data_IF_552441569611
#
_entry.id   IF_552441569611
#
_cell.length_a   1.000
_cell.length_b   1.000
_cell.length_c   1.000
_cell.angle_alpha   90.00
_cell.angle_beta   90.00
_cell.angle_gamma   90.00
#
_symmetry.space_group_name_H-M   'P 1'
#
loop_
_entity.id
_entity.type
_entity.pdbx_description
1 polymer ?
#
# COMPACT_ATOMS: atom_id res chain seq x y z
N UNK A 1 4.13 5.63 -18.51
CA UNK A 1 4.56 4.96 -17.06
C UNK A 1 5.22 5.15 -16.77
N UNK A 2 6.21 5.32 -15.81
CA UNK A 2 7.80 6.32 -15.59
C UNK A 2 8.26 4.10 -15.29
N UNK A 3 9.38 3.89 -15.61
CA UNK A 3 9.97 2.91 -15.04
C UNK A 3 10.07 2.22 -13.92
N UNK A 4 10.43 3.59 -13.05
CA UNK A 4 9.81 3.30 -11.47
C UNK A 4 8.32 2.75 -11.01
N UNK A 5 7.73 3.35 -11.87
CA UNK A 5 5.73 2.87 -11.09
C UNK A 5 5.71 1.77 -12.64
N UNK A 6 6.43 1.26 -13.43
CA UNK A 6 6.15 0.10 -14.04
C UNK A 6 6.70 -1.24 -12.84
N UNK A 7 7.94 -0.93 -12.55
CA UNK A 7 8.82 -1.83 -11.80
C UNK A 7 7.70 -2.35 -10.19
N UNK A 8 7.00 -0.94 -10.09
CA UNK A 8 6.23 -0.69 -8.73
C UNK A 8 5.57 -1.87 -8.79
N UNK A 9 4.22 -1.45 -9.76
CA UNK A 9 3.26 -2.47 -10.61
C UNK A 9 3.95 -3.85 -10.75
N UNK A 10 5.01 -4.27 -10.98
CA UNK A 10 5.44 -5.30 -11.54
C UNK A 10 5.52 -5.94 -9.87
N UNK A 11 6.05 -5.31 -9.26
CA UNK A 11 6.23 -5.92 -7.41
C UNK A 11 4.76 -6.20 -6.91
N UNK A 12 3.89 -5.80 -7.16
CA UNK A 12 2.35 -5.73 -6.81
C UNK A 12 1.39 -6.63 -7.57
N UNK A 13 2.13 -6.69 -8.52
CA UNK A 13 0.91 -7.71 -9.55
C UNK A 13 1.91 -9.06 -10.10
N UNK A 14 1.58 -9.99 -10.07
CA UNK A 14 2.66 -11.47 -10.10
C UNK A 14 1.79 -11.53 -12.25
N UNK A 15 0.61 -11.21 -12.48
CA UNK A 15 0.12 -11.34 -13.69
C UNK A 15 0.59 -10.56 -14.75
N UNK A 16 0.94 -8.91 -13.96
CA UNK A 16 1.57 -8.12 -14.94
C UNK A 16 3.15 -8.15 -15.31
N UNK A 17 3.61 -8.45 -14.00
CA UNK A 17 4.98 -9.37 -13.84
C UNK A 17 5.26 -10.40 -14.50
N UNK A 18 4.33 -11.41 -15.05
CA UNK A 18 4.77 -12.65 -15.82
C UNK A 18 4.81 -11.52 -17.50
N UNK A 19 3.87 -10.58 -18.22
CA UNK A 19 3.71 -10.13 -18.91
C UNK A 19 4.74 -9.39 -19.39
N UNK A 20 5.43 -8.52 -18.30
CA UNK A 20 6.46 -7.83 -18.58
C UNK A 20 7.68 -8.67 -18.84
N UNK A 21 7.81 -9.83 -18.67
CA UNK A 21 9.39 -10.67 -18.95
C UNK A 21 8.80 -11.36 -19.91
N UNK A 22 7.45 -11.66 -20.33
CA UNK A 22 7.13 -11.97 -21.51
C UNK A 22 7.71 -11.10 -22.71
N UNK A 23 7.61 -9.99 -22.79
CA UNK A 23 7.36 -8.45 -23.79
C UNK A 23 7.92 -7.27 -22.77
N UNK A 24 8.86 -7.42 -22.31
CA UNK A 24 9.52 -6.35 -22.12
C UNK A 24 9.49 -4.82 -22.72
N UNK A 25 9.53 -5.30 -23.99
CA UNK A 25 9.36 -3.69 -25.29
C UNK A 25 8.32 -3.40 -25.08
N UNK A 26 7.27 -3.75 -24.87
CA UNK A 26 5.83 -3.29 -25.02
C UNK A 26 5.35 -1.92 -23.84
N UNK A 27 6.32 -2.46 -22.91
CA UNK A 27 6.40 -1.39 -21.46
C UNK A 27 7.75 -0.22 -21.97
N UNK A 28 8.28 -0.64 -22.80
CA UNK A 28 9.45 0.69 -22.76
C UNK A 28 10.62 -0.08 -21.98
N UNK A 29 10.56 -1.42 -21.65
CA UNK A 29 11.76 -1.88 -20.76
C UNK A 29 12.76 -2.63 -21.57
N UNK A 30 13.78 -2.51 -21.12
CA UNK A 30 14.62 -3.21 -21.86
C UNK A 30 14.97 -4.80 -21.78
N UNK A 31 15.20 -5.42 -22.12
CA UNK A 31 15.04 -7.20 -21.64
C UNK A 31 16.24 -7.13 -20.45
N UNK A 32 16.59 -7.58 -19.31
CA UNK A 32 17.04 -7.89 -18.51
C UNK A 32 17.58 -6.86 -17.61
N UNK A 33 17.01 -5.58 -17.53
CA UNK A 33 16.71 -4.94 -16.93
C UNK A 33 15.60 -4.75 -15.86
N UNK A 34 14.90 -5.46 -16.07
CA UNK A 34 13.86 -6.19 -14.83
C UNK A 34 14.05 -7.01 -14.02
N UNK A 35 14.79 -6.64 -12.62
CA UNK A 35 15.40 -7.57 -11.44
C UNK A 35 14.17 -8.29 -11.14
N UNK A 36 15.07 -9.33 -10.76
CA UNK A 36 15.13 -10.67 -9.93
C UNK A 36 14.00 -10.14 -9.01
N UNK A 37 12.79 -11.22 -8.98
CA UNK A 37 11.84 -10.84 -7.81
C UNK A 37 12.45 -11.56 -6.20
N UNK A 38 12.54 -10.47 -5.41
CA UNK A 38 12.81 -10.89 -3.94
C UNK A 38 11.57 -11.81 -3.57
N UNK A 39 11.88 -12.41 -2.32
CA UNK A 39 10.76 -13.54 -1.45
C UNK A 39 9.78 -12.27 -1.26
N UNK A 40 8.64 -12.77 -1.53
CA UNK A 40 7.35 -11.98 -0.97
C UNK A 40 7.45 -12.12 0.70
N UNK A 41 7.08 -10.76 1.32
CA UNK A 41 7.10 -10.87 3.05
C UNK A 41 5.74 -11.77 3.38
N UNK A 42 6.39 -12.19 4.33
CA UNK A 42 5.46 -13.25 4.74
C UNK A 42 3.85 -12.77 5.56
N UNK A 43 3.22 -13.00 5.20
CA UNK A 43 1.36 -12.50 5.61
C UNK A 43 1.50 -12.33 7.16
N UNK A 44 2.08 -12.84 7.71
CA UNK A 44 1.96 -12.53 9.38
C UNK A 44 2.45 -11.43 9.89
N UNK A 45 3.46 -10.88 8.73
CA UNK A 45 4.68 -9.80 8.86
C UNK A 45 4.03 -8.40 7.97
N UNK A 46 3.02 -8.81 7.21
CA UNK A 46 2.02 -7.66 6.46
C UNK A 46 1.03 -7.50 7.45
N UNK A 47 0.59 -8.11 8.58
CA UNK A 47 -1.22 -8.56 8.78
C UNK A 47 -0.51 -7.25 10.32
N UNK A 48 0.96 -7.83 10.95
CA UNK A 48 1.06 -6.65 11.52
C UNK A 48 1.01 -5.72 11.68
N UNK A 49 2.07 -5.13 10.48
CA UNK A 49 1.71 -3.69 10.13
C UNK A 49 0.83 -3.21 9.73
N UNK A 50 -0.11 -3.87 9.07
CA UNK A 50 -1.68 -3.48 8.98
C UNK A 50 -2.05 -2.95 10.26
N UNK A 51 -2.48 -3.98 11.18
CA UNK A 51 -3.34 -3.90 12.64
C UNK A 51 -2.08 -2.56 13.44
N UNK A 52 -0.63 -2.46 13.53
CA UNK A 52 -0.36 -1.11 13.68
C UNK A 52 -0.48 0.02 13.17
N UNK A 53 -1.03 0.19 11.65
CA UNK A 53 -1.54 1.10 11.39
C UNK A 53 -3.17 1.94 11.43
N UNK A 54 -4.05 0.56 11.87
CA UNK A 54 -5.27 0.33 12.13
C UNK A 54 -5.59 0.76 13.80
N UNK A 55 -4.82 0.64 14.58
CA UNK A 55 -4.74 0.86 15.83
C UNK A 55 -3.95 2.32 15.62
N UNK A 56 -3.07 2.84 14.96
CA UNK A 56 -3.12 4.49 15.02
C UNK A 56 -4.41 5.63 14.23
N UNK A 57 -5.16 4.55 13.64
CA UNK A 57 -6.24 5.97 13.04
C UNK A 57 -7.45 5.54 14.12
N UNK A 58 -7.21 4.42 14.96
CA UNK A 58 -8.49 3.79 16.53
C UNK A 58 -7.76 4.79 17.46
N UNK A 59 -6.89 5.35 17.07
CA UNK A 59 -6.47 6.17 18.84
C UNK A 59 -6.35 7.57 17.79
N UNK A 60 -6.19 8.41 16.75
CA UNK A 60 -6.50 9.05 16.64
C UNK A 60 -8.34 9.68 15.99
N UNK A 61 -8.83 8.48 15.79
CA UNK A 61 -10.42 9.13 15.86
C UNK A 61 -10.86 9.40 17.24
N UNK A 62 -10.16 8.02 18.51
CA UNK A 62 -11.04 8.38 20.05
C UNK A 62 -10.53 9.91 20.25
N UNK A 63 -8.83 10.39 20.20
CA UNK A 63 -8.79 11.70 21.04
C UNK A 63 -9.15 12.66 20.09
N UNK A 64 -9.37 12.45 19.20
CA UNK A 64 -10.57 13.78 18.34
C UNK A 64 -11.37 13.80 18.53
N UNK A 65 -12.53 12.52 18.82
CA UNK A 65 -14.23 12.23 19.35
C UNK A 65 -14.19 13.52 20.67
N UNK A 66 -15.27 14.57 20.37
CA UNK A 66 -15.75 15.78 21.35
C UNK A 66 -16.93 14.54 21.82
N UNK A 67 -17.21 13.99 23.00
CA UNK A 67 -18.79 13.58 23.91
C UNK A 67 -19.44 14.91 24.52
N UNK A 68 -20.44 14.95 23.41
CA UNK A 68 -21.62 15.79 24.14
C UNK A 68 -23.03 14.94 24.27
N UNK A 69 -23.65 15.73 24.86
CA UNK A 69 -25.63 14.40 25.20
C UNK A 69 -26.45 14.36 23.64
N UNK A 70 -25.62 14.37 22.68
CA UNK A 70 -26.58 14.13 21.56
C UNK A 70 -25.99 13.97 20.37
N UNK A 71 -24.09 14.32 20.90
CA UNK A 71 -23.76 13.95 18.61
C UNK A 71 -22.32 13.34 19.31
N UNK A 72 -22.06 12.10 18.89
CA UNK A 72 -20.70 12.13 18.23
C UNK A 72 -20.22 12.68 17.16
N UNK A 73 -19.08 13.41 17.22
CA UNK A 73 -18.48 13.96 15.78
C UNK A 73 -17.15 13.68 16.44
N UNK A 74 -16.53 12.29 15.72
CA UNK A 74 -15.13 12.19 14.92
C UNK A 74 -14.86 12.19 13.31
N UNK A 75 -14.48 13.48 13.39
CA UNK A 75 -14.04 13.25 11.99
C UNK A 75 -12.51 13.81 11.60
N UNK A 76 -11.50 13.52 13.01
CA UNK A 76 -10.35 13.77 12.94
C UNK A 76 -9.83 15.37 12.91
N UNK A 77 -10.35 16.18 12.57
CA UNK A 77 -10.34 17.70 12.69
C UNK A 77 -10.79 18.14 14.06
N UNK A 78 -12.17 17.98 14.28
CA UNK A 78 -12.93 18.83 15.94
C UNK A 78 -12.48 19.14 16.71
N UNK A 79 -11.06 18.49 17.34
CA UNK A 79 -10.30 19.06 18.70
C UNK A 79 -9.15 19.55 18.05
N UNK A 80 -8.75 20.18 17.31
CA UNK A 80 -7.91 20.78 17.10
C UNK A 80 -7.45 22.25 17.44
#
# INVERSE_FOLDING_TARGET
MSPSTILRQAAADAEFRAELLDNPEVFGVAAGTVPESVEQQDEASLNYWTEGVAAVDAYACSSTCTSGPFTFACDGTTKG
#
